data_IF_680242934687
#
_entry.id   IF_680242934687
#
_cell.length_a   1.000
_cell.length_b   1.000
_cell.length_c   1.000
_cell.angle_alpha   90.00
_cell.angle_beta   90.00
_cell.angle_gamma   90.00
#
_symmetry.space_group_name_H-M   'P 1'
#
loop_
_entity.id
_entity.type
_entity.pdbx_description
1 polymer ?
#
# COMPACT_ATOMS: atom_id res chain seq x y z
N UNK A 1 -17.52 1.24 -7.72
CA UNK A 1 -18.10 2.08 -6.69
C UNK A 1 -17.72 0.97 -5.01
N UNK A 2 -17.60 1.79 -3.91
CA UNK A 2 -17.55 1.10 -2.94
C UNK A 2 -18.50 0.74 -2.21
N UNK A 3 -19.48 -0.35 -2.13
CA UNK A 3 -20.64 -0.45 -1.51
C UNK A 3 -21.10 -1.15 0.12
N UNK A 4 -19.97 -1.53 0.88
CA UNK A 4 -19.16 -2.02 1.82
C UNK A 4 -18.35 -1.87 2.62
N UNK A 5 -17.99 -0.90 3.98
CA UNK A 5 -16.92 -1.15 4.61
C UNK A 5 -16.89 -1.39 5.93
N UNK A 6 -16.10 -2.24 6.51
CA UNK A 6 -16.16 -3.16 7.48
C UNK A 6 -14.31 -2.62 8.08
N UNK A 7 -14.67 -2.34 9.63
CA UNK A 7 -13.38 -2.11 9.99
C UNK A 7 -13.34 -2.70 11.90
N UNK A 8 -11.92 -2.74 11.94
CA UNK A 8 -11.17 -3.65 12.71
C UNK A 8 -10.17 -2.35 13.74
N UNK A 9 -9.59 -2.28 14.59
CA UNK A 9 -8.42 -1.56 14.87
C UNK A 9 -7.43 -1.54 13.57
N UNK A 10 -6.65 -2.64 13.47
CA UNK A 10 -5.98 -2.77 12.73
C UNK A 10 -6.19 -2.67 11.27
N UNK A 11 -7.39 -2.93 10.82
CA UNK A 11 -7.96 -3.40 9.25
C UNK A 11 -8.98 -2.45 9.33
N UNK A 12 -9.19 -2.07 7.68
CA UNK A 12 -10.34 -1.63 6.86
C UNK A 12 -10.93 -2.37 5.75
N UNK A 13 -11.63 -2.96 5.86
CA UNK A 13 -12.17 -3.87 4.68
C UNK A 13 -13.09 -3.23 3.38
N UNK A 14 -12.84 -2.68 2.20
CA UNK A 14 -13.41 -2.42 1.34
C UNK A 14 -14.59 -3.78 0.33
N UNK A 15 -15.39 -3.33 0.30
CA UNK A 15 -16.28 -4.35 -0.56
C UNK A 15 -16.98 -3.63 -1.93
N UNK A 16 -16.54 -3.84 -3.16
CA UNK A 16 -17.05 -3.28 -4.02
C UNK A 16 -18.23 -3.82 -4.72
N UNK A 17 -19.37 -3.57 -6.04
CA UNK A 17 -20.59 -3.99 -5.87
C UNK A 17 -20.13 -5.82 -6.91
N UNK A 18 -18.78 -6.29 -7.30
CA UNK A 18 -18.65 -7.54 -7.19
C UNK A 18 -18.58 -8.13 -6.32
N UNK A 19 -17.93 -7.98 -4.79
CA UNK A 19 -17.65 -8.65 -3.88
C UNK A 19 -19.13 -8.98 -3.24
N UNK A 20 -20.49 -8.12 -3.30
CA UNK A 20 -21.37 -8.38 -2.95
C UNK A 20 -22.69 -9.20 -3.47
N UNK A 21 -22.01 -9.19 -4.76
CA UNK A 21 -22.80 -10.29 -5.99
C UNK A 21 -22.47 -11.61 -5.97
N UNK A 22 -23.46 -12.33 -4.64
CA UNK A 22 -23.33 -13.71 -4.45
C UNK A 22 -23.35 -14.67 -5.53
N UNK A 23 -23.14 -14.33 -7.20
CA UNK A 23 -22.93 -15.19 -8.63
C UNK A 23 -22.14 -14.79 -8.56
N UNK A 24 -21.41 -13.22 -8.51
CA UNK A 24 -19.74 -12.93 -9.01
C UNK A 24 -18.86 -13.87 -8.55
N UNK A 25 -17.99 -13.86 -9.60
CA UNK A 25 -16.86 -14.87 -9.21
C UNK A 25 -15.83 -14.24 -8.17
N UNK A 26 -15.83 -13.01 -7.65
CA UNK A 26 -15.15 -12.12 -7.32
C UNK A 26 -15.92 -11.99 -5.35
N UNK A 27 -17.47 -12.98 -5.38
CA UNK A 27 -18.04 -12.50 -4.35
C UNK A 27 -16.79 -12.79 -2.77
N UNK A 28 -17.00 -11.39 -1.93
CA UNK A 28 -16.15 -11.62 -0.74
C UNK A 28 -14.61 -11.85 -1.02
N UNK A 29 -14.19 -10.54 -1.95
CA UNK A 29 -12.85 -10.68 -2.20
C UNK A 29 -12.60 -8.83 -2.09
N UNK A 30 -12.72 -8.39 -0.86
CA UNK A 30 -12.26 -7.29 -0.37
C UNK A 30 -10.89 -6.75 -0.43
N UNK A 31 -10.97 -5.50 -0.76
CA UNK A 31 -9.71 -5.04 -0.74
C UNK A 31 -8.95 -4.53 0.79
N UNK A 32 -7.98 -5.31 1.54
CA UNK A 32 -7.95 -4.74 3.07
C UNK A 32 -7.03 -3.78 3.11
N UNK A 33 -6.92 -2.57 3.84
CA UNK A 33 -5.78 -1.92 4.35
C UNK A 33 -5.61 -2.44 5.65
N UNK A 34 -4.37 -2.15 5.97
CA UNK A 34 -3.41 -2.89 7.43
C UNK A 34 -3.02 -1.24 7.46
N UNK A 35 -3.54 -1.21 9.59
CA UNK A 35 -2.58 -0.27 10.17
C UNK A 35 -1.65 -0.47 11.54
N UNK A 36 -0.49 -0.01 11.63
CA UNK A 36 -0.05 0.11 12.59
C UNK A 36 -0.47 0.82 14.02
N UNK A 37 0.16 0.48 15.17
CA UNK A 37 0.15 1.11 16.17
C UNK A 37 -0.56 1.98 16.24
N UNK A 38 0.29 3.10 15.29
CA UNK A 38 -0.03 4.57 15.34
C UNK A 38 -1.36 4.92 14.50
N UNK A 39 -1.94 4.11 14.07
CA UNK A 39 -2.93 4.08 12.74
C UNK A 39 -2.66 4.94 11.47
N UNK A 40 -1.09 4.11 10.86
CA UNK A 40 -1.19 4.22 9.82
C UNK A 40 -0.48 3.63 9.10
N UNK A 41 -0.92 3.46 7.76
CA UNK A 41 -1.53 2.30 6.54
C UNK A 41 -0.16 2.17 6.40
N UNK A 42 0.30 0.79 6.56
CA UNK A 42 1.70 0.07 5.89
C UNK A 42 1.21 -0.91 4.77
N UNK A 43 0.37 -1.52 4.76
CA UNK A 43 -0.45 -2.75 3.55
C UNK A 43 -2.06 -2.42 3.09
N UNK A 44 -1.63 -2.46 1.38
CA UNK A 44 -2.88 -2.97 0.86
C UNK A 44 -2.83 -4.32 0.65
N UNK A 45 -4.09 -4.93 0.74
CA UNK A 45 -4.21 -6.40 0.19
C UNK A 45 -5.10 -6.38 -0.59
N UNK A 46 -4.71 -6.93 -1.65
CA UNK A 46 -5.86 -7.21 -3.13
C UNK A 46 -6.32 -8.60 -2.96
N UNK A 47 -7.77 -9.00 -2.25
CA UNK A 47 -8.02 -10.27 -2.65
C UNK A 47 -8.24 -10.78 -3.89
N UNK A 48 -7.66 -11.76 -4.62
CA UNK A 48 -8.05 -12.33 -6.64
C UNK A 48 -8.50 -13.60 -6.54
N UNK A 49 -9.13 -14.03 -5.33
CA UNK A 49 -10.01 -15.61 -5.25
C UNK A 49 -9.05 -16.48 -5.35
N UNK A 50 -9.04 -17.05 -6.20
CA UNK A 50 -8.25 -18.04 -7.06
C UNK A 50 -6.73 -18.14 -7.65
N UNK A 51 -6.66 -16.39 -7.91
CA UNK A 51 -5.71 -16.07 -8.00
C UNK A 51 -4.68 -15.69 -6.77
N UNK A 52 -4.97 -16.00 -5.74
CA UNK A 52 -4.05 -15.30 -4.80
C UNK A 52 -4.10 -14.05 -4.52
N UNK A 53 -3.67 -13.56 -3.16
CA UNK A 53 -3.83 -12.33 -2.52
C UNK A 53 -2.12 -11.66 -2.71
N UNK A 54 -2.61 -10.44 -3.19
CA UNK A 54 -1.55 -9.92 -3.50
C UNK A 54 -1.07 -8.51 -2.66
N UNK A 55 -0.16 -8.14 -1.85
CA UNK A 55 0.20 -7.05 -0.97
C UNK A 55 1.38 -6.05 -1.54
N UNK A 56 0.57 -4.87 -1.33
CA UNK A 56 1.77 -3.58 -1.29
C UNK A 56 2.15 -3.59 0.24
N UNK A 57 3.67 -3.61 0.49
CA UNK A 57 3.85 -3.10 1.87
C UNK A 57 5.09 -1.85 1.80
N UNK A 58 4.76 -0.97 2.48
CA UNK A 58 5.53 0.03 2.94
C UNK A 58 5.95 0.48 4.16
N UNK A 59 7.42 -0.39 4.08
CA UNK A 59 8.67 -0.13 5.44
C UNK A 59 7.91 1.51 5.50
N UNK A 60 7.56 2.11 6.81
CA UNK A 60 7.64 3.05 7.11
C UNK A 60 8.82 4.13 7.94
N UNK A 61 9.79 4.98 8.05
CA UNK A 61 10.03 5.76 8.86
C UNK A 61 9.19 6.10 10.47
N UNK A 62 10.04 7.00 11.16
CA UNK A 62 9.87 7.25 12.05
C UNK A 62 8.64 8.15 12.68
N UNK A 63 8.79 8.83 11.15
CA UNK A 63 7.80 9.60 10.90
C UNK A 63 6.63 9.59 10.02
N UNK A 64 6.83 8.27 9.96
CA UNK A 64 5.79 8.05 9.27
C UNK A 64 5.52 8.16 7.56
N UNK A 65 6.96 8.05 7.10
CA UNK A 65 6.86 8.53 5.89
C UNK A 65 7.55 6.92 4.93
N UNK A 66 7.20 6.39 3.77
CA UNK A 66 7.54 5.30 3.33
C UNK A 66 9.04 5.54 2.38
N UNK A 67 10.19 4.68 3.38
CA UNK A 67 11.07 4.31 2.89
C UNK A 67 11.85 3.13 1.84
N UNK A 68 10.96 2.10 1.66
CA UNK A 68 10.68 0.72 0.77
C UNK A 68 9.01 0.77 0.80
N UNK A 69 8.86 0.86 -0.85
CA UNK A 69 7.62 0.02 -1.09
C UNK A 69 7.99 -1.09 -1.74
N UNK A 70 7.47 -2.07 -1.22
CA UNK A 70 7.71 -3.76 -1.66
C UNK A 70 6.06 -3.75 -2.61
N UNK A 71 6.44 -4.99 -4.01
CA UNK A 71 5.19 -5.18 -4.78
C UNK A 71 4.97 -6.51 -4.17
N UNK A 72 3.86 -7.27 -4.76
CA UNK A 72 3.37 -8.29 -4.18
C UNK A 72 4.34 -9.80 -4.51
N UNK A 73 5.04 -9.15 -5.41
CA UNK A 73 6.63 -10.32 -5.43
C UNK A 73 7.50 -10.05 -4.59
N UNK A 74 7.21 -9.42 -3.41
CA UNK A 74 8.52 -9.29 -2.76
C UNK A 74 9.57 -8.12 -2.78
N UNK A 75 9.60 -7.20 -4.27
CA UNK A 75 10.59 -6.87 -4.82
C UNK A 75 10.97 -5.03 -3.78
N UNK A 76 11.81 -4.65 -3.95
CA UNK A 76 11.67 -3.40 -3.70
C UNK A 76 11.57 -2.30 -4.76
N UNK A 77 10.29 -1.95 -4.75
CA UNK A 77 9.60 -1.08 -6.24
C UNK A 77 10.25 -0.08 -6.26
N UNK A 78 10.16 0.54 -5.03
CA UNK A 78 10.69 2.04 -5.00
C UNK A 78 11.13 2.20 -3.27
N UNK A 79 12.35 2.49 -3.42
CA UNK A 79 13.07 3.00 -2.22
C UNK A 79 13.28 4.64 -1.99
N UNK A 80 13.22 5.23 -1.07
CA UNK A 80 13.63 6.39 -0.42
C UNK A 80 14.55 6.59 0.47
N UNK A 81 15.55 7.67 0.10
CA UNK A 81 16.13 8.04 1.01
C UNK A 81 15.99 9.64 1.62
N UNK A 82 15.45 9.61 2.90
CA UNK A 82 14.48 10.70 3.10
C UNK A 82 16.04 11.55 4.12
N UNK A 83 15.21 12.96 3.85
CA UNK A 83 16.02 14.10 4.49
C UNK A 83 14.79 14.67 5.57
N UNK A 84 15.18 15.94 6.23
CA UNK A 84 14.18 15.63 7.13
C UNK A 84 12.45 16.27 6.45
N UNK A 85 12.61 16.80 5.44
CA UNK A 85 11.21 16.79 4.86
C UNK A 85 11.05 16.12 3.49
N UNK A 86 11.94 16.30 2.37
CA UNK A 86 11.38 15.31 1.13
C UNK A 86 12.51 14.47 0.93
N UNK A 87 12.59 13.18 0.27
CA UNK A 87 13.50 12.44 -0.35
C UNK A 87 14.54 12.86 -1.02
N UNK A 88 15.74 13.05 -0.44
CA UNK A 88 17.28 13.26 -1.75
C UNK A 88 17.29 12.29 -2.56
N UNK A 89 16.74 10.93 -2.18
CA UNK A 89 17.20 10.08 -3.67
C UNK A 89 15.82 8.84 -3.68
N UNK A 90 15.35 8.63 -4.88
CA UNK A 90 14.19 7.96 -5.04
C UNK A 90 14.92 6.89 -5.81
N UNK A 91 14.96 5.53 -5.54
CA UNK A 91 15.27 4.27 -6.31
C UNK A 91 13.77 3.63 -6.97
N UNK A 92 13.63 3.24 -8.30
CA UNK A 92 12.26 2.87 -8.88
C UNK A 92 12.95 1.69 -9.25
N UNK A 93 12.12 0.29 -9.86
CA UNK A 93 12.90 -0.85 -10.29
C UNK A 93 12.44 -0.69 -11.77
N UNK A 94 11.48 0.40 -12.31
CA UNK A 94 11.02 0.84 -13.43
C UNK A 94 11.98 2.02 -13.61
N UNK A 95 12.12 2.95 -13.16
CA UNK A 95 12.45 4.24 -13.68
C UNK A 95 13.82 4.74 -13.56
N UNK A 96 14.64 3.40 -12.28
CA UNK A 96 15.99 4.15 -11.79
C UNK A 96 15.92 4.93 -10.85
N UNK A 97 17.12 5.59 -11.04
CA UNK A 97 17.50 6.13 -9.77
C UNK A 97 17.31 8.18 -9.65
N UNK A 98 17.11 8.93 -8.92
CA UNK A 98 16.44 10.17 -9.04
C UNK A 98 17.25 10.64 -7.84
N UNK A 99 17.93 11.52 -8.38
CA UNK A 99 18.65 12.35 -6.92
C UNK A 99 17.86 13.25 -7.25
N UNK A 100 17.75 14.14 -5.72
CA UNK A 100 16.75 15.53 -5.83
C UNK A 100 17.10 16.31 -4.49
N UNK A 101 18.20 17.49 -4.53
CA UNK A 101 18.06 18.42 -3.64
C UNK A 101 17.41 19.38 -3.92
N UNK A 102 16.33 19.53 -2.61
CA UNK A 102 14.97 21.27 -2.73
C UNK A 102 15.86 22.27 -2.19
N UNK A 103 15.69 23.24 -3.20
CA UNK A 103 16.21 24.87 -3.01
C UNK A 103 15.67 25.03 -1.36
N UNK A 104 16.60 25.44 -0.78
CA UNK A 104 16.08 26.19 0.95
C UNK A 104 15.25 27.92 0.58
N UNK A 105 14.03 28.16 0.70
CA UNK A 105 13.28 29.34 0.12
C UNK A 105 13.53 29.84 1.95
#
# INVERSE_FOLDING_TARGET
>A
SIERIEFTPWQQKNYDQNDNDTTSPHYDSPQTQYFDSLGRHFITEDDNKAAGKYRVHQTLDIAGRPTVVTDAKGRAMTTHLMGMQQPLKTTNIDSGTLWQINDAA
#
